data_IF_651931080727
#
_entry.id   IF_651931080727
#
_cell.length_a   1.000
_cell.length_b   1.000
_cell.length_c   1.000
_cell.angle_alpha   90.00
_cell.angle_beta   90.00
_cell.angle_gamma   90.00
#
_symmetry.space_group_name_H-M   'P 1'
#
loop_
_entity.id
_entity.type
_entity.pdbx_description
1 polymer ?
#
# COMPACT_ATOMS: atom_id res chain seq x y z
N UNK A 1 -5.68 -2.03 -25.94
CA UNK A 1 -4.87 -1.50 -24.30
C UNK A 1 -3.50 -1.50 -24.31
N UNK A 2 -2.99 -0.31 -23.87
CA UNK A 2 -1.32 -0.53 -23.82
C UNK A 2 -0.86 -1.31 -22.66
N UNK A 3 -0.44 -2.14 -23.06
CA UNK A 3 0.55 -2.86 -22.39
C UNK A 3 2.13 -2.38 -21.76
N UNK A 4 2.12 -1.90 -20.41
CA UNK A 4 3.44 -1.42 -20.02
C UNK A 4 4.13 -3.24 -19.58
N UNK A 5 5.03 -3.13 -20.57
CA UNK A 5 5.64 -4.24 -20.31
C UNK A 5 6.95 -4.12 -19.22
N UNK A 6 6.53 -4.91 -17.86
CA UNK A 6 7.76 -5.23 -17.07
C UNK A 6 7.09 -5.96 -16.13
N UNK A 7 6.41 -5.82 -15.42
CA UNK A 7 5.66 -6.84 -14.14
C UNK A 7 5.34 -8.25 -14.18
N UNK A 8 6.09 -9.19 -13.52
CA UNK A 8 5.08 -10.95 -13.86
C UNK A 8 3.99 -10.71 -12.83
N UNK A 9 3.24 -9.89 -12.19
CA UNK A 9 2.06 -9.40 -11.91
C UNK A 9 1.53 -8.15 -11.83
N UNK A 10 0.75 -7.96 -12.85
CA UNK A 10 0.29 -6.70 -12.92
C UNK A 10 -0.78 -5.73 -12.76
N UNK A 11 -0.56 -4.84 -12.71
CA UNK A 11 -1.50 -3.44 -12.83
C UNK A 11 -1.85 -3.14 -14.12
N UNK A 12 -3.31 -3.69 -14.41
CA UNK A 12 -3.80 -3.29 -16.11
C UNK A 12 -4.37 -1.51 -15.95
N UNK A 13 -3.94 -0.74 -16.94
CA UNK A 13 -4.63 0.41 -17.24
C UNK A 13 -5.97 0.45 -17.96
N UNK A 14 -6.88 0.54 -17.54
CA UNK A 14 -8.07 0.44 -18.08
C UNK A 14 -8.97 1.70 -18.57
N UNK A 15 -8.72 2.31 -19.92
CA UNK A 15 -9.60 3.89 -20.19
C UNK A 15 -10.85 3.94 -19.69
N UNK A 16 -10.65 5.23 -19.26
CA UNK A 16 -11.94 6.19 -18.80
C UNK A 16 -12.15 7.20 -19.34
N UNK A 17 -12.57 8.68 -19.99
CA UNK A 17 -12.62 9.74 -20.32
C UNK A 17 -13.61 10.37 -19.00
N UNK A 18 -13.16 11.06 -18.11
CA UNK A 18 -14.10 11.85 -17.11
C UNK A 18 -14.21 13.17 -17.89
N UNK A 19 -15.61 13.87 -17.44
CA UNK A 19 -15.35 15.17 -17.90
C UNK A 19 -15.33 15.96 -16.50
N UNK A 20 -14.59 17.14 -16.39
CA UNK A 20 -14.47 18.20 -15.37
C UNK A 20 -14.90 19.15 -15.87
N UNK A 21 -15.69 20.24 -14.96
CA UNK A 21 -16.49 20.97 -14.71
C UNK A 21 -15.44 22.04 -14.18
N UNK A 22 -14.95 23.38 -14.44
CA UNK A 22 -14.31 24.38 -14.24
C UNK A 22 -14.86 25.73 -13.93
N UNK A 23 -15.49 26.61 -13.33
CA UNK A 23 -15.89 27.68 -13.00
C UNK A 23 -15.34 28.57 -12.79
N UNK A 24 -14.73 29.55 -13.83
CA UNK A 24 -13.66 30.78 -13.79
C UNK A 24 -15.09 31.70 -12.70
N UNK A 25 -14.52 32.61 -11.74
CA UNK A 25 -14.83 33.99 -11.78
C UNK A 25 -15.38 34.54 -13.13
N UNK A 26 -16.67 35.16 -13.21
CA UNK A 26 -17.10 36.01 -14.54
C UNK A 26 -16.62 34.99 -15.83
N UNK A 27 -17.86 34.54 -16.33
CA UNK A 27 -18.52 34.19 -17.74
C UNK A 27 -17.73 32.35 -18.26
N UNK A 28 -19.21 31.88 -18.15
CA UNK A 28 -19.35 30.66 -18.95
C UNK A 28 -18.78 29.16 -18.56
N UNK A 29 -19.35 28.12 -18.12
CA UNK A 29 -18.72 26.80 -18.18
C UNK A 29 -17.89 26.60 -18.95
N UNK A 30 -16.73 26.67 -19.10
CA UNK A 30 -15.84 25.71 -19.87
C UNK A 30 -16.00 24.33 -19.22
N UNK A 31 -16.34 23.54 -20.73
CA UNK A 31 -16.16 22.33 -20.26
C UNK A 31 -14.44 21.32 -21.53
N UNK A 32 -13.61 21.47 -20.09
CA UNK A 32 -12.52 20.59 -20.33
C UNK A 32 -12.37 19.26 -20.32
N UNK A 33 -12.79 18.22 -21.26
CA UNK A 33 -12.68 16.68 -21.68
C UNK A 33 -11.00 16.25 -21.16
N UNK A 34 -10.86 15.76 -19.96
CA UNK A 34 -9.65 15.39 -19.72
C UNK A 34 -9.76 14.01 -19.79
N UNK A 35 -8.80 13.39 -20.65
CA UNK A 35 -8.61 11.92 -20.66
C UNK A 35 -7.94 11.42 -19.22
N UNK A 36 -9.03 10.28 -18.64
CA UNK A 36 -8.41 9.75 -17.30
C UNK A 36 -8.26 8.67 -17.54
N UNK A 37 -7.11 7.93 -17.28
CA UNK A 37 -6.88 6.49 -16.96
C UNK A 37 -6.92 5.98 -15.49
N UNK A 38 -8.19 4.90 -15.31
CA UNK A 38 -8.14 4.22 -14.50
C UNK A 38 -6.90 3.18 -14.20
N UNK A 39 -6.52 2.85 -12.83
CA UNK A 39 -5.40 1.79 -12.43
C UNK A 39 -6.13 0.76 -11.88
N UNK A 40 -5.59 -0.66 -12.81
CA UNK A 40 -6.79 -1.57 -12.08
C UNK A 40 -5.64 -2.38 -11.93
N UNK A 41 -5.92 -3.15 -10.27
CA UNK A 41 -4.89 -4.43 -10.15
C UNK A 41 -5.96 -5.94 -11.15
N UNK A 42 -4.82 -6.31 -11.86
CA UNK A 42 -4.51 -7.85 -12.55
C UNK A 42 -4.16 -8.39 -11.93
N UNK A 43 -4.75 -9.92 -11.41
CA UNK A 43 -4.64 -11.13 -11.25
C UNK A 43 -3.28 -11.57 -12.37
N UNK A 44 -2.46 -13.09 -11.39
CA UNK A 44 -1.47 -13.32 -12.09
C UNK A 44 -2.25 -14.29 -13.52
N UNK A 45 -3.10 -15.01 -13.12
CA UNK A 45 -4.24 -15.43 -14.00
C UNK A 45 -4.73 -14.47 -15.32
N UNK A 46 -4.52 -13.16 -15.40
CA UNK A 46 -4.70 -12.17 -16.48
C UNK A 46 -5.99 -11.91 -16.44
N UNK A 47 -6.86 -11.97 -15.53
CA UNK A 47 -8.02 -11.36 -15.02
C UNK A 47 -8.07 -10.12 -14.24
N UNK A 48 -8.76 -9.34 -14.40
CA UNK A 48 -8.90 -8.04 -14.22
C UNK A 48 -9.21 -8.62 -13.17
N UNK A 49 -9.17 -8.04 -11.37
CA UNK A 49 -9.62 -7.97 -10.42
C UNK A 49 -11.24 -7.20 -10.51
N UNK A 50 -12.19 -7.49 -10.15
CA UNK A 50 -13.74 -6.66 -9.66
C UNK A 50 -13.46 -5.29 -8.43
N UNK A 51 -13.59 -4.04 -8.54
CA UNK A 51 -13.14 -3.36 -8.01
C UNK A 51 -13.46 -3.54 -6.37
N UNK A 52 -14.95 -4.40 -6.32
CA UNK A 52 -15.18 -5.21 -4.69
C UNK A 52 -14.39 -5.64 -5.02
N UNK A 53 -13.91 -6.79 -5.37
CA UNK A 53 -12.88 -7.45 -4.59
C UNK A 53 -11.52 -6.80 -4.19
N UNK A 54 -11.23 -6.00 -4.74
CA UNK A 54 -9.96 -5.12 -4.51
C UNK A 54 -10.24 -4.09 -3.10
N UNK A 55 -11.57 -3.77 -2.84
CA UNK A 55 -12.06 -3.16 -2.07
C UNK A 55 -12.08 -4.10 -0.59
N UNK A 56 -11.97 -5.13 -0.63
CA UNK A 56 -12.84 -6.10 0.04
C UNK A 56 -11.00 -6.59 0.51
N UNK A 57 -10.34 -6.95 -0.37
CA UNK A 57 -8.51 -7.15 -0.35
C UNK A 57 -7.87 -6.34 0.30
N UNK A 58 -8.03 -4.78 0.21
CA UNK A 58 -7.51 -3.35 0.75
C UNK A 58 -7.83 -3.73 2.07
N UNK A 59 -9.53 -3.64 2.80
CA UNK A 59 -9.67 -3.86 3.95
C UNK A 59 -8.94 -4.79 4.75
N UNK A 60 -8.96 -5.99 4.17
CA UNK A 60 -8.68 -7.12 5.10
C UNK A 60 -6.84 -6.99 5.56
N UNK A 61 -6.05 -6.38 4.58
CA UNK A 61 -5.08 -5.82 4.55
C UNK A 61 -4.49 -4.55 5.34
N UNK A 62 -5.80 -3.73 5.60
CA UNK A 62 -5.23 -2.59 6.51
C UNK A 62 -6.07 -3.41 7.96
N UNK A 63 -6.52 -4.18 7.78
CA UNK A 63 -7.48 -4.79 8.85
C UNK A 63 -6.20 -5.53 9.84
N UNK A 64 -5.64 -6.74 8.88
CA UNK A 64 -4.36 -7.35 9.55
C UNK A 64 -3.53 -6.19 9.62
N UNK A 65 -3.03 -5.36 8.87
CA UNK A 65 -2.09 -4.21 9.65
C UNK A 65 -2.62 -3.61 10.80
N UNK A 66 -3.77 -3.01 11.35
CA UNK A 66 -3.42 -2.49 12.37
C UNK A 66 -4.34 -3.62 13.41
N UNK A 67 -3.85 -4.91 13.23
CA UNK A 67 -4.25 -5.88 14.47
C UNK A 67 -2.35 -6.05 14.89
N UNK A 68 -1.90 -6.01 13.52
CA UNK A 68 -0.69 -6.20 13.80
C UNK A 68 0.14 -5.08 14.52
N UNK A 69 0.35 -4.18 14.17
CA UNK A 69 0.36 -2.83 14.84
C UNK A 69 0.21 -2.48 16.06
N UNK A 70 -0.62 -2.94 16.32
CA UNK A 70 -1.37 -3.00 18.04
C UNK A 70 -0.81 -4.03 18.69
N UNK A 71 -0.61 -5.13 18.20
CA UNK A 71 0.13 -6.55 18.61
C UNK A 71 1.65 -5.85 19.36
N UNK A 72 2.71 -5.72 17.98
CA UNK A 72 3.63 -4.83 18.29
C UNK A 72 3.74 -3.98 19.88
N UNK A 73 2.75 -2.99 19.39
CA UNK A 73 2.62 -2.13 20.46
C UNK A 73 2.56 -2.25 22.13
N UNK A 74 1.55 -3.78 21.80
CA UNK A 74 1.34 -4.23 22.92
C UNK A 74 2.69 -5.15 23.83
N UNK A 75 3.79 -5.65 22.17
CA UNK A 75 4.89 -6.53 22.96
C UNK A 75 6.36 -5.68 23.49
N UNK A 76 5.92 -4.64 22.39
CA UNK A 76 7.36 -3.61 23.14
C UNK A 76 7.62 -3.35 24.57
N UNK A 77 6.61 -3.27 25.56
CA UNK A 77 6.56 -3.04 27.18
C UNK A 77 7.07 -4.26 27.69
N UNK A 78 6.53 -5.38 27.05
CA UNK A 78 6.84 -6.61 28.01
C UNK A 78 8.32 -6.85 27.39
N UNK A 79 8.98 -6.22 26.70
CA UNK A 79 10.16 -6.65 26.45
C UNK A 79 11.32 -5.24 26.66
N UNK A 80 10.91 -4.45 27.74
CA UNK A 80 11.35 -3.11 28.02
C UNK A 80 11.61 -2.03 26.93
N UNK A 81 10.97 -2.30 26.33
CA UNK A 81 11.06 -0.81 25.19
C UNK A 81 9.73 0.04 24.84
N UNK A 82 10.08 0.97 25.10
CA UNK A 82 8.86 2.23 24.50
C UNK A 82 8.32 1.33 23.21
N UNK A 83 6.58 2.45 23.73
CA UNK A 83 5.72 1.86 22.49
C UNK A 83 6.40 3.02 21.37
N UNK A 84 6.25 2.25 19.94
CA UNK A 84 6.20 2.96 18.75
C UNK A 84 5.74 4.63 18.76
N UNK A 85 6.66 5.59 18.45
CA UNK A 85 6.26 7.24 18.29
C UNK A 85 4.86 7.06 17.25
N UNK A 86 4.49 7.71 17.29
CA UNK A 86 3.34 8.60 16.26
C UNK A 86 2.93 7.48 15.49
N UNK A 87 2.76 6.25 15.75
CA UNK A 87 2.90 4.76 14.74
C UNK A 87 1.18 4.84 13.77
N UNK A 88 0.34 4.50 14.44
CA UNK A 88 -0.89 3.89 13.79
C UNK A 88 -1.10 5.37 12.80
N UNK A 89 -1.66 7.23 12.99
CA UNK A 89 -1.59 7.62 12.05
C UNK A 89 -1.06 8.16 10.92
N UNK A 90 0.21 8.19 11.40
CA UNK A 90 1.72 8.06 10.34
C UNK A 90 1.76 6.83 9.35
N UNK A 91 1.56 6.15 10.08
CA UNK A 91 1.85 4.44 8.96
C UNK A 91 0.74 4.36 7.91
N UNK A 92 -0.45 4.75 8.50
CA UNK A 92 -1.30 4.61 7.24
C UNK A 92 -1.50 5.73 6.52
N UNK A 93 -1.32 7.27 6.67
CA UNK A 93 -0.76 7.80 5.98
C UNK A 93 0.36 7.60 5.00
N UNK A 94 1.71 7.26 5.72
CA UNK A 94 2.12 6.80 4.34
C UNK A 94 2.12 5.61 3.37
N UNK A 95 0.92 4.56 3.98
CA UNK A 95 0.72 3.43 3.43
C UNK A 95 -0.24 4.45 2.24
N UNK A 96 -1.47 5.35 2.67
CA UNK A 96 -2.19 5.72 1.78
C UNK A 96 -1.41 6.15 0.84
N UNK A 97 -0.10 7.40 1.19
CA UNK A 97 0.49 7.72 -0.17
C UNK A 97 1.41 6.43 -1.36
N UNK A 98 1.89 5.44 -0.34
CA UNK A 98 2.21 4.12 -1.54
C UNK A 98 1.42 3.86 -2.36
N UNK A 99 -0.31 3.59 -1.93
CA UNK A 99 -0.86 3.43 -2.55
C UNK A 99 -1.93 4.42 -3.55
N UNK A 100 -1.68 6.12 -3.29
CA UNK A 100 -2.31 6.77 -4.18
C UNK A 100 -1.68 8.04 -4.77
N UNK A 101 -0.53 8.64 -4.16
CA UNK A 101 0.39 9.43 -4.46
C UNK A 101 1.52 9.00 -5.92
N UNK A 102 1.16 10.26 -6.79
CA UNK A 102 1.97 9.56 -7.78
C UNK A 102 3.50 10.76 -7.35
N UNK A 103 4.21 9.52 -6.72
CA UNK A 103 5.92 10.55 -6.39
C UNK A 103 6.77 10.23 -7.05
N UNK A 104 7.09 8.86 -7.13
CA UNK A 104 8.37 8.42 -7.61
C UNK A 104 7.41 6.99 -8.90
N UNK A 105 6.70 7.17 -9.19
CA UNK A 105 6.16 6.06 -9.76
C UNK A 105 4.29 6.13 -10.19
N UNK A 106 3.43 5.35 -10.95
CA UNK A 106 2.19 5.36 -10.74
C UNK A 106 1.56 5.22 -9.61
N UNK A 107 0.38 5.82 -9.18
CA UNK A 107 0.05 4.99 -7.73
C UNK A 107 -0.83 3.70 -8.18
N UNK A 108 -1.03 2.59 -7.23
CA UNK A 108 -1.30 1.41 -7.15
C UNK A 108 -3.08 1.72 -7.65
N UNK A 109 -3.65 2.84 -6.95
CA UNK A 109 -4.93 2.66 -7.13
C UNK A 109 -5.68 4.28 -7.62
N UNK A 110 -6.15 4.20 -8.09
CA UNK A 110 -6.56 5.46 -8.44
C UNK A 110 -6.61 5.97 -10.24
N UNK A 111 -6.05 7.11 -10.61
CA UNK A 111 -6.15 7.71 -11.62
C UNK A 111 -5.42 8.47 -12.65
N UNK A 112 -5.11 8.49 -13.61
CA UNK A 112 -3.44 9.16 -13.78
C UNK A 112 -4.75 9.97 -15.40
N UNK A 113 -3.91 11.39 -15.19
CA UNK A 113 -4.72 11.83 -16.58
C UNK A 113 -3.38 11.44 -17.40
N UNK A 114 -4.14 11.71 -19.31
CA UNK A 114 -3.33 10.81 -20.43
C UNK A 114 -2.25 11.55 -20.54
N UNK A 115 -2.33 12.83 -20.35
CA UNK A 115 -0.72 13.83 -20.56
C UNK A 115 0.38 13.75 -19.86
N UNK A 116 0.02 12.85 -18.16
CA UNK A 116 1.02 12.68 -17.53
C UNK A 116 1.71 11.38 -17.67
N UNK A 117 1.10 10.84 -18.32
CA UNK A 117 1.84 9.12 -18.75
C UNK A 117 3.00 9.30 -19.19
N UNK A 118 4.08 10.19 -19.90
CA UNK A 118 4.86 10.21 -20.44
C UNK A 118 5.60 10.84 -19.08
N UNK A 119 5.29 11.16 -18.30
CA UNK A 119 6.32 11.97 -16.80
C UNK A 119 6.40 11.07 -15.87
N UNK A 120 6.28 10.34 -15.86
CA UNK A 120 6.40 9.18 -14.77
C UNK A 120 7.25 7.71 -15.59
N UNK A 121 8.37 7.36 -14.81
CA UNK A 121 8.62 6.20 -15.12
C UNK A 121 7.79 5.08 -14.92
N UNK A 122 8.04 4.03 -15.68
CA UNK A 122 7.25 3.19 -15.90
C UNK A 122 6.66 2.09 -14.79
N UNK A 123 7.57 2.00 -14.38
CA UNK A 123 8.20 1.01 -12.90
C UNK A 123 7.48 1.24 -11.63
N UNK A 124 6.79 0.60 -10.97
CA UNK A 124 6.29 0.84 -9.38
C UNK A 124 7.78 0.19 -9.01
N UNK A 125 7.61 0.83 -7.91
CA UNK A 125 8.81 0.93 -6.58
C UNK A 125 9.12 -0.20 -5.95
N UNK A 126 10.12 -0.82 -5.25
CA UNK A 126 9.78 -2.11 -4.52
C UNK A 126 9.09 -1.97 -3.74
N UNK A 127 8.10 -1.05 -2.76
CA UNK A 127 7.63 -1.39 -1.98
C UNK A 127 5.66 -1.46 -3.02
N UNK A 128 5.71 -0.64 -3.73
CA UNK A 128 4.54 -0.93 -4.19
C UNK A 128 4.62 -1.98 -5.11
N UNK A 129 5.37 -2.63 -5.42
CA UNK A 129 5.29 -3.86 -6.30
C UNK A 129 4.76 -5.16 -4.99
N UNK A 130 5.10 -5.23 -4.41
CA UNK A 130 4.68 -6.10 -2.79
C UNK A 130 3.54 -5.50 -2.22
N UNK A 131 2.66 -4.66 -2.43
CA UNK A 131 1.51 -4.01 -2.49
C UNK A 131 0.43 -4.34 -3.13
N UNK A 132 1.32 -4.65 -4.30
CA UNK A 132 0.18 -5.00 -5.22
C UNK A 132 0.06 -6.41 -5.68
N UNK A 133 1.33 -7.14 -5.23
CA UNK A 133 1.40 -8.84 -5.04
C UNK A 133 0.43 -9.15 -4.07
N UNK A 134 0.47 -8.54 -3.18
CA UNK A 134 -0.23 -8.74 -1.60
C UNK A 134 -1.87 -8.52 -2.02
N UNK A 135 -2.36 -7.87 -2.63
CA UNK A 135 -3.58 -7.06 -2.93
C UNK A 135 -3.82 -8.24 -4.35
N UNK A 136 -3.11 -8.89 -5.13
CA UNK A 136 -3.17 -9.31 -6.60
C UNK A 136 -3.12 -11.00 -6.16
N UNK A 137 -2.38 -12.03 -5.74
CA UNK A 137 -2.15 -12.99 -5.25
C UNK A 137 -3.34 -13.78 -4.34
N UNK A 138 -3.57 -14.70 -4.59
CA UNK A 138 -3.88 -16.10 -3.84
C UNK A 138 -3.41 -16.49 -2.64
N UNK A 139 -3.17 -16.12 -1.74
CA UNK A 139 -2.34 -16.68 -0.98
C UNK A 139 -2.82 -17.19 0.15
N UNK A 140 -2.18 -18.23 0.95
CA UNK A 140 -2.61 -18.80 2.08
C UNK A 140 -2.41 -17.72 3.40
N UNK A 141 -3.16 -17.64 4.37
CA UNK A 141 -3.60 -16.72 5.21
C UNK A 141 -2.39 -16.49 5.76
N UNK A 142 -1.29 -17.58 6.33
CA UNK A 142 0.24 -17.40 6.66
C UNK A 142 1.04 -16.55 6.13
N UNK A 143 1.02 -16.98 4.83
CA UNK A 143 2.31 -16.13 3.74
C UNK A 143 1.90 -14.59 3.79
N UNK A 144 0.08 -13.96 3.94
CA UNK A 144 -0.39 -12.94 3.99
C UNK A 144 -0.10 -12.44 5.18
N UNK A 145 -0.06 -12.88 6.09
CA UNK A 145 0.47 -12.54 7.57
C UNK A 145 1.99 -11.64 7.11
N UNK A 146 3.42 -12.74 7.35
CA UNK A 146 4.40 -12.43 7.30
C UNK A 146 4.29 -11.17 6.19
N UNK A 147 4.45 -11.67 4.73
CA UNK A 147 4.36 -9.95 3.69
C UNK A 147 3.99 -8.86 4.56
N UNK A 148 2.69 -8.76 5.38
CA UNK A 148 1.89 -7.19 6.38
C UNK A 148 2.63 -7.19 7.28
N UNK A 149 3.52 -8.20 7.90
CA UNK A 149 4.30 -7.87 9.17
C UNK A 149 5.58 -7.46 8.52
N UNK A 150 6.26 -7.56 7.36
CA UNK A 150 7.28 -6.99 6.22
C UNK A 150 6.96 -5.11 6.03
N UNK A 151 5.77 -4.95 5.45
CA UNK A 151 5.26 -3.42 5.33
C UNK A 151 5.27 -2.64 6.77
N UNK A 152 4.59 -3.56 8.08
CA UNK A 152 5.12 -2.62 9.35
C UNK A 152 6.50 -2.59 9.32
N UNK A 153 7.21 -3.96 9.25
CA UNK A 153 8.70 -3.51 9.43
C UNK A 153 9.19 -2.38 8.31
N UNK A 154 9.55 -2.67 6.77
CA UNK A 154 9.65 -1.73 6.03
C UNK A 154 9.58 -0.13 6.65
N UNK A 155 8.19 -0.07 7.15
CA UNK A 155 7.95 1.73 7.48
C UNK A 155 9.15 1.80 9.28
N UNK A 156 8.39 1.14 9.90
CA UNK A 156 9.27 0.75 11.44
C UNK A 156 10.94 1.42 10.79
N UNK A 157 11.67 0.77 9.57
CA UNK A 157 12.90 1.15 9.33
C UNK A 157 13.39 2.41 8.65
N UNK A 158 12.24 2.50 7.65
CA UNK A 158 12.36 4.01 6.87
C UNK A 158 11.98 5.21 7.57
N UNK A 159 10.89 4.90 8.26
CA UNK A 159 9.87 5.87 9.32
C UNK A 159 9.98 6.42 10.21
N UNK A 160 10.96 5.53 11.12
CA UNK A 160 11.14 5.44 12.44
C UNK A 160 13.14 5.01 12.74
N UNK A 161 13.60 5.44 11.51
CA UNK A 161 15.14 5.46 11.71
C UNK A 161 16.17 5.02 12.94
N UNK A 162 15.28 6.17 13.64
CA UNK A 162 16.00 6.28 15.33
C UNK A 162 15.62 5.44 16.08
N UNK A 163 14.09 5.25 15.95
CA UNK A 163 13.47 3.38 16.73
C UNK A 163 14.42 2.41 16.58
N UNK A 164 14.31 2.50 15.19
CA UNK A 164 14.65 1.35 14.78
C UNK A 164 16.25 0.83 15.15
N UNK A 165 16.95 1.69 14.67
CA UNK A 165 18.22 1.47 15.28
C UNK A 165 18.66 1.24 16.64
N UNK A 166 17.67 1.64 17.51
CA UNK A 166 17.74 1.60 19.30
C UNK A 166 17.30 -0.12 19.72
N UNK A 167 16.11 -0.09 19.46
CA UNK A 167 15.07 -0.89 19.72
C UNK A 167 14.76 -2.15 18.78
N UNK A 168 15.23 -2.61 17.28
CA UNK A 168 15.19 -3.56 16.38
C UNK A 168 16.49 -3.63 16.11
N UNK A 169 17.45 -3.14 16.09
CA UNK A 169 19.16 -3.19 15.16
C UNK A 169 18.59 -3.75 13.71
N UNK A 170 18.13 -4.79 13.19
CA UNK A 170 18.22 -5.57 12.08
C UNK A 170 16.96 -5.93 12.02
N UNK A 171 16.55 -7.03 10.70
CA UNK A 171 15.88 -7.21 9.99
C UNK A 171 15.35 -8.78 11.29
N UNK A 172 16.04 -9.32 11.85
CA UNK A 172 15.87 -10.51 12.46
C UNK A 172 15.66 -10.38 13.87
N UNK A 173 16.17 -9.66 14.79
CA UNK A 173 15.62 -8.89 15.98
C UNK A 173 14.10 -8.23 15.75
N UNK A 174 14.11 -7.63 14.67
CA UNK A 174 12.10 -7.10 14.41
C UNK A 174 11.26 -7.98 13.85
N UNK A 175 11.74 -9.18 13.21
CA UNK A 175 10.95 -10.81 12.88
C UNK A 175 10.76 -11.39 14.52
N UNK A 176 11.46 -11.90 14.86
CA UNK A 176 11.61 -11.90 16.55
C UNK A 176 10.54 -11.52 17.24
N UNK A 177 10.71 -10.34 17.27
CA UNK A 177 9.72 -9.02 18.15
C UNK A 177 8.19 -9.79 17.61
N UNK A 178 7.75 -9.10 16.15
CA UNK A 178 6.93 -9.41 15.96
C UNK A 178 6.19 -10.89 15.72
N UNK A 179 7.00 -11.96 15.35
CA UNK A 179 6.36 -13.06 15.68
C UNK A 179 6.12 -13.27 17.40
N UNK A 180 6.75 -13.11 18.29
CA UNK A 180 6.23 -12.87 19.73
C UNK A 180 5.12 -12.21 19.80
N UNK A 181 4.68 -11.37 19.25
CA UNK A 181 3.83 -9.48 19.48
C UNK A 181 2.24 -10.57 18.75
N UNK A 182 2.57 -11.49 17.29
CA UNK A 182 1.80 -12.15 17.06
C UNK A 182 1.22 -13.50 17.32
N UNK A 183 1.94 -14.08 18.53
CA UNK A 183 1.44 -15.84 19.01
C UNK A 183 0.86 -15.02 20.76
N UNK A 184 1.67 -13.97 21.06
CA UNK A 184 0.67 -13.47 21.93
C UNK A 184 -0.77 -12.67 21.83
N UNK A 185 -0.69 -12.00 20.45
CA UNK A 185 -2.36 -11.70 20.63
C UNK A 185 -2.90 -12.91 19.90
N UNK A 186 -2.89 -14.06 19.32
CA UNK A 186 -3.43 -15.95 19.25
C UNK A 186 -3.87 -15.58 20.80
N UNK A 187 -2.90 -16.27 21.15
CA UNK A 187 -3.22 -16.36 23.01
C UNK A 187 -4.34 -15.61 23.76
N UNK A 188 -4.70 -14.08 23.18
CA UNK A 188 -5.89 -13.45 24.15
C UNK A 188 -7.29 -13.48 23.46
N UNK A 189 -7.27 -14.03 22.08
CA UNK A 189 -8.54 -14.33 21.38
C UNK A 189 -9.10 -15.89 21.72
#
# INVERSE_FOLDING_TARGET
>A
MVTIPSLPYFTGLQYSSKVNRGLRHEMQPIFTVEKVLQIRLICSTSKSLEGKEVDNRLVALISVLSELHHALNLQLPKLGKPPLPNSQPSYLDWLAGVLFDKKESYPILGSILEHEISSYPVEFTPIQQQVIYSLTSRRLNTQQLTDIAGFLGYWCKNHQEEYWTQHFKDEADFGEIMLGAIISAIRIK
#
